data_IF_056998177697
#
_entry.id   IF_056998177697
#
_cell.length_a   1.000
_cell.length_b   1.000
_cell.length_c   1.000
_cell.angle_alpha   90.00
_cell.angle_beta   90.00
_cell.angle_gamma   90.00
#
_symmetry.space_group_name_H-M   'P 1'
#
loop_
_entity.id
_entity.type
_entity.pdbx_description
1 polymer ?
#
# COMPACT_ATOMS: atom_id res chain seq x y z
N UNK A 1 -10.67 -2.00 -16.34
CA UNK A 1 -10.89 -0.78 -16.02
C UNK A 1 -9.18 -0.44 -14.87
N UNK A 2 -9.53 1.08 -14.56
CA UNK A 2 -8.21 1.47 -13.97
C UNK A 2 -8.84 1.55 -12.35
N UNK A 3 -7.61 1.76 -11.38
CA UNK A 3 -8.02 1.35 -9.98
C UNK A 3 -8.55 2.61 -9.90
N UNK A 4 -9.83 2.42 -9.05
CA UNK A 4 -10.52 3.53 -8.29
C UNK A 4 -10.66 3.25 -6.76
N UNK A 5 -10.61 4.61 -6.00
CA UNK A 5 -10.73 4.46 -4.48
C UNK A 5 -12.05 5.85 -4.15
N UNK A 6 -13.26 5.68 -3.86
CA UNK A 6 -13.85 6.40 -3.56
C UNK A 6 -14.64 6.25 -1.86
N UNK A 7 -14.29 7.05 -1.37
CA UNK A 7 -14.67 6.93 0.39
C UNK A 7 -15.86 7.47 0.54
N UNK A 8 -16.58 7.16 1.60
CA UNK A 8 -18.04 7.94 2.01
C UNK A 8 -17.51 9.14 3.32
N UNK A 9 -18.02 10.18 2.96
CA UNK A 9 -18.24 11.21 3.87
C UNK A 9 -19.05 11.71 4.25
N UNK A 10 -19.16 12.69 5.35
CA UNK A 10 -20.53 13.88 5.61
C UNK A 10 -21.04 13.93 3.98
N UNK A 11 -20.07 14.93 3.45
CA UNK A 11 -20.67 15.74 2.27
C UNK A 11 -20.94 14.59 0.97
N UNK A 12 -21.07 13.62 1.12
CA UNK A 12 -21.35 12.88 0.04
C UNK A 12 -20.07 11.75 -0.68
N UNK A 13 -20.11 11.01 -1.33
CA UNK A 13 -18.86 10.28 -1.54
C UNK A 13 -18.04 11.22 -2.37
N UNK A 14 -16.73 10.77 -2.06
CA UNK A 14 -15.67 11.11 -2.50
C UNK A 14 -14.65 10.63 -3.18
N UNK A 15 -14.15 10.99 -4.13
CA UNK A 15 -13.81 10.30 -5.41
C UNK A 15 -12.26 10.93 -4.78
N UNK A 16 -11.56 9.90 -4.54
CA UNK A 16 -9.52 10.14 -4.29
C UNK A 16 -8.95 9.76 -5.15
N UNK A 17 -8.85 8.77 -5.59
CA UNK A 17 -8.38 8.11 -6.77
C UNK A 17 -9.23 7.73 -8.01
N UNK A 18 -9.11 8.11 -9.53
CA UNK A 18 -10.16 8.04 -10.59
C UNK A 18 -9.38 7.17 -11.32
N UNK A 19 -9.78 6.45 -12.07
CA UNK A 19 -9.06 5.68 -13.50
C UNK A 19 -7.63 5.62 -13.49
N UNK A 20 -6.96 5.32 -12.24
CA UNK A 20 -5.47 4.61 -12.10
C UNK A 20 -5.00 3.52 -13.34
N UNK A 21 -4.14 4.06 -13.94
CA UNK A 21 -3.27 2.68 -14.85
C UNK A 21 -2.45 2.85 -15.30
N UNK A 22 -1.31 1.93 -14.52
CA UNK A 22 0.11 1.79 -14.93
C UNK A 22 0.20 0.61 -14.68
N UNK A 23 1.80 0.07 -14.87
CA UNK A 23 2.83 -1.36 -14.28
C UNK A 23 4.16 -0.76 -14.10
N UNK A 24 4.57 -1.26 -13.03
CA UNK A 24 5.81 -1.32 -12.66
C UNK A 24 6.77 -2.57 -12.79
N UNK A 25 7.87 -2.50 -13.67
CA UNK A 25 8.45 -3.74 -13.74
C UNK A 25 9.35 -3.72 -12.60
N UNK A 26 10.13 -5.21 -12.30
CA UNK A 26 11.09 -5.75 -11.36
C UNK A 26 12.08 -4.65 -11.96
N UNK A 27 12.92 -4.39 -10.69
CA UNK A 27 14.19 -3.53 -10.96
C UNK A 27 14.01 -2.17 -11.02
N UNK A 28 12.42 -1.65 -11.66
CA UNK A 28 12.24 -0.07 -12.10
C UNK A 28 12.22 0.95 -10.61
N UNK A 29 12.49 1.72 -10.83
CA UNK A 29 12.50 2.74 -9.67
C UNK A 29 11.66 3.81 -10.37
N UNK A 30 10.83 3.87 -9.88
CA UNK A 30 9.45 5.12 -9.82
C UNK A 30 9.65 5.91 -9.09
N UNK A 31 9.17 7.05 -9.06
CA UNK A 31 8.76 8.14 -7.85
C UNK A 31 7.24 8.59 -8.61
N UNK A 32 5.98 9.01 -7.61
CA UNK A 32 5.09 9.57 -7.93
C UNK A 32 5.38 10.67 -6.85
N UNK A 33 4.61 12.16 -8.05
CA UNK A 33 4.64 12.98 -7.79
C UNK A 33 3.43 13.61 -7.42
N UNK A 34 3.26 14.58 -6.48
CA UNK A 34 1.73 15.59 -6.40
C UNK A 34 1.55 16.66 -5.62
N UNK A 35 0.71 17.17 -5.48
CA UNK A 35 0.02 18.07 -4.49
C UNK A 35 -0.31 17.46 -3.10
N UNK A 36 -0.26 18.03 -1.79
CA UNK A 36 -0.84 17.46 -1.09
C UNK A 36 -2.32 17.00 -1.27
N UNK A 37 -3.07 16.16 -0.40
CA UNK A 37 -4.14 15.81 -0.96
C UNK A 37 -4.78 14.83 -2.48
N UNK A 38 -2.88 14.66 -3.29
CA UNK A 38 -4.01 14.38 -4.55
C UNK A 38 -3.99 12.83 -4.21
N UNK A 39 -4.17 11.94 -3.28
CA UNK A 39 -4.50 10.82 -2.97
C UNK A 39 -3.02 9.53 -3.16
N UNK A 40 -1.55 10.71 -3.26
CA UNK A 40 -0.57 9.72 -3.17
C UNK A 40 -0.82 8.52 -2.01
N UNK A 41 -0.75 8.85 -1.41
CA UNK A 41 -0.94 7.76 0.00
C UNK A 41 -1.59 7.01 0.16
N UNK A 42 -2.95 7.39 -0.44
CA UNK A 42 -4.24 6.29 -0.73
C UNK A 42 -3.42 4.99 -1.75
N UNK A 43 -2.74 5.74 -2.77
CA UNK A 43 -2.54 4.95 -4.16
C UNK A 43 -1.28 3.84 -3.36
N UNK A 44 -0.47 4.19 -2.69
CA UNK A 44 0.61 3.82 -2.27
C UNK A 44 0.33 2.56 -0.96
N UNK A 45 -0.78 3.05 -0.19
CA UNK A 45 -1.62 1.80 0.36
C UNK A 45 -2.36 0.72 -0.20
N UNK A 46 -2.57 1.07 -1.53
CA UNK A 46 -3.84 0.30 -1.95
C UNK A 46 -2.37 -1.23 -2.94
N UNK A 47 -1.45 -0.20 -3.35
CA UNK A 47 -0.58 -1.17 -3.97
C UNK A 47 0.11 -1.75 -3.03
N UNK A 48 0.66 -1.72 -1.42
CA UNK A 48 0.91 -2.04 -0.43
C UNK A 48 -0.39 -3.49 0.33
N UNK A 49 -1.38 -3.41 -0.60
CA UNK A 49 -2.46 -4.16 -0.56
C UNK A 49 -2.97 -3.88 1.54
N UNK A 50 -2.67 -2.65 1.43
CA UNK A 50 -3.04 -1.88 3.39
C UNK A 50 -5.04 -1.62 3.21
N UNK A 51 -5.00 -1.24 1.54
CA UNK A 51 -6.93 -1.26 1.91
C UNK A 51 -7.05 -1.79 0.74
N UNK A 52 -8.32 -1.50 0.34
CA UNK A 52 -9.19 -2.06 -0.77
C UNK A 52 -9.24 -1.33 -1.95
N UNK A 53 -9.12 -1.39 -3.35
CA UNK A 53 -9.96 -0.55 -4.54
C UNK A 53 -11.19 -0.82 -4.23
N UNK A 54 -12.21 0.46 -4.69
CA UNK A 54 -13.86 0.89 -4.85
C UNK A 54 -13.73 0.25 -6.08
N UNK A 55 -13.34 0.19 -7.29
CA UNK A 55 -12.96 -0.50 -8.88
C UNK A 55 -11.82 -0.42 -9.01
N UNK A 56 -11.79 -1.41 -10.09
CA UNK A 56 -10.59 -2.06 -10.73
C UNK A 56 -9.75 -2.54 -10.09
N UNK A 57 -8.57 -3.23 -10.56
CA UNK A 57 -7.70 -4.40 -9.93
C UNK A 57 -6.30 -3.86 -9.71
N UNK A 58 -5.84 -4.27 -8.92
CA UNK A 58 -3.93 -4.06 -8.50
C UNK A 58 -3.57 -5.66 -8.22
N UNK A 59 -2.69 -5.85 -8.98
CA UNK A 59 -2.02 -7.31 -9.00
C UNK A 59 -0.70 -7.26 -8.59
N UNK A 60 -0.20 -7.72 -7.68
CA UNK A 60 0.94 -7.46 -6.89
C UNK A 60 1.57 -9.08 -7.16
N UNK A 61 2.83 -8.95 -7.97
CA UNK A 61 3.73 -10.33 -8.39
C UNK A 61 2.36 -11.36 -8.83
N UNK A 62 1.76 -11.02 -9.76
CA UNK A 62 0.57 -11.75 -10.41
C UNK A 62 -0.48 -12.27 -9.87
N UNK A 63 -0.87 -11.80 -8.51
CA UNK A 63 -1.73 -12.14 -7.72
C UNK A 63 -2.37 -10.85 -7.29
N UNK A 64 -3.74 -10.91 -7.85
CA UNK A 64 -4.88 -10.35 -7.39
C UNK A 64 -5.25 -9.54 -5.90
N UNK A 65 -4.89 -8.99 -5.51
CA UNK A 65 -4.94 -8.28 -4.00
C UNK A 65 -6.63 -8.18 -3.72
N UNK A 66 -7.25 -7.71 -4.73
CA UNK A 66 -9.29 -7.54 -4.34
C UNK A 66 -9.50 -9.08 -4.24
N UNK A 67 -8.81 -10.18 -4.77
CA UNK A 67 -9.48 -11.70 -4.42
C UNK A 67 -8.75 -12.29 -3.00
N UNK A 68 -8.26 -11.60 -2.47
CA UNK A 68 -7.68 -12.03 -1.23
C UNK A 68 -8.40 -11.68 -0.04
N UNK A 69 -8.51 -12.37 0.90
CA UNK A 69 -8.76 -11.92 2.05
C UNK A 69 -7.60 -11.57 3.14
N UNK A 70 -7.57 -10.52 4.24
CA UNK A 70 -6.70 -9.86 5.04
C UNK A 70 -5.79 -10.19 5.05
N UNK A 71 -5.86 -12.17 5.23
CA UNK A 71 -4.59 -12.95 5.83
C UNK A 71 -4.10 -13.14 4.35
N UNK A 72 -4.60 -13.11 3.71
CA UNK A 72 -3.72 -13.53 2.21
C UNK A 72 -3.12 -12.15 1.70
N UNK A 73 -3.80 -10.88 1.99
CA UNK A 73 -3.11 -9.55 1.80
C UNK A 73 -1.78 -9.33 2.85
N UNK A 74 -1.70 -9.97 4.24
CA UNK A 74 -0.92 -9.92 4.70
C UNK A 74 0.39 -10.61 4.67
N UNK A 75 0.32 -11.70 4.29
CA UNK A 75 1.33 -13.24 3.85
C UNK A 75 1.87 -12.14 2.12
N UNK A 76 1.23 -11.79 1.61
CA UNK A 76 1.72 -11.07 0.21
C UNK A 76 2.56 -9.88 0.64
N UNK A 77 2.28 -8.84 1.58
CA UNK A 77 2.78 -7.76 2.28
C UNK A 77 3.71 -8.50 2.71
N UNK A 78 4.07 -8.90 3.69
CA UNK A 78 4.90 -9.83 4.42
C UNK A 78 6.24 -10.20 3.66
N UNK A 79 5.88 -10.71 2.53
CA UNK A 79 7.02 -11.71 1.48
C UNK A 79 7.30 -10.53 0.27
N UNK A 80 6.68 -9.83 -0.39
CA UNK A 80 7.21 -8.48 -1.34
C UNK A 80 7.42 -7.00 -1.19
N UNK A 81 7.06 -6.41 -0.07
CA UNK A 81 6.22 -5.19 0.48
C UNK A 81 7.09 -5.12 1.79
N UNK A 82 8.32 -3.56 1.75
CA UNK A 82 9.01 -3.13 2.53
C UNK A 82 8.57 -1.51 2.70
N UNK A 83 8.49 -1.19 4.48
CA UNK A 83 7.93 0.36 3.88
C UNK A 83 8.79 1.35 4.39
N UNK A 84 9.21 1.85 4.12
CA UNK A 84 9.85 3.56 4.63
C UNK A 84 9.08 4.59 4.88
N UNK A 85 8.83 5.24 5.77
CA UNK A 85 7.75 6.13 6.37
C UNK A 85 8.70 8.04 6.52
N UNK A 86 8.50 8.76 6.10
CA UNK A 86 8.57 10.34 5.59
C UNK A 86 9.05 10.34 7.51
N UNK A 87 8.05 10.19 8.68
CA UNK A 87 8.69 10.20 9.69
C UNK A 87 8.72 8.61 10.46
N UNK A 88 10.12 8.34 10.51
CA UNK A 88 10.26 7.29 11.33
C UNK A 88 10.13 7.07 12.34
N UNK A 89 9.24 5.85 12.40
CA UNK A 89 8.56 4.62 12.72
C UNK A 89 8.72 3.60 14.07
N UNK A 90 10.26 4.38 14.73
CA UNK A 90 10.81 3.58 14.95
C UNK A 90 10.49 3.29 16.57
N UNK A 91 10.28 1.79 17.08
CA UNK A 91 10.34 1.63 18.70
C UNK A 91 11.28 2.51 19.60
N UNK A 92 10.35 3.37 20.44
CA UNK A 92 11.69 4.13 20.69
C UNK A 92 12.25 3.75 22.20
N UNK A 93 12.04 2.65 22.83
CA UNK A 93 13.02 1.54 23.26
C UNK A 93 13.86 0.81 22.78
N UNK A 94 14.08 0.30 21.24
CA UNK A 94 14.61 -0.20 20.99
C UNK A 94 15.58 0.48 20.00
N UNK A 95 16.74 -0.46 20.07
CA UNK A 95 18.28 0.56 19.29
C UNK A 95 17.36 -0.10 17.96
N UNK A 96 18.92 0.09 16.69
CA UNK A 96 18.76 0.25 15.30
C UNK A 96 18.76 -1.41 14.68
N UNK A 97 19.50 -2.43 15.57
CA UNK A 97 19.37 -3.54 14.97
C UNK A 97 18.49 -4.32 15.89
N UNK A 98 17.85 -3.69 16.71
CA UNK A 98 16.25 -3.92 17.39
C UNK A 98 15.04 -3.60 16.35
N UNK A 99 15.34 -2.91 15.91
CA UNK A 99 14.07 -2.19 15.24
C UNK A 99 14.41 -3.41 13.85
N UNK A 100 15.39 -3.03 13.26
CA UNK A 100 15.29 -4.15 11.85
C UNK A 100 15.12 -5.55 12.37
N UNK A 101 15.26 -6.05 13.78
CA UNK A 101 14.97 -7.46 13.57
C UNK A 101 13.17 -7.58 14.03
N UNK A 102 12.56 -6.35 14.54
CA UNK A 102 11.53 -6.83 14.91
C UNK A 102 10.65 -7.16 13.64
N UNK A 103 10.43 -7.14 12.68
CA UNK A 103 9.78 -7.35 11.40
C UNK A 103 10.00 -9.06 11.10
N UNK A 104 11.16 -9.51 11.32
CA UNK A 104 11.38 -10.76 11.17
C UNK A 104 10.48 -11.89 12.32
N UNK A 105 10.81 -11.44 13.94
CA UNK A 105 10.47 -11.85 15.22
C UNK A 105 8.51 -12.21 14.85
N UNK A 106 7.92 -11.13 14.37
CA UNK A 106 6.49 -10.63 13.94
C UNK A 106 5.98 -11.89 13.29
N UNK A 107 6.74 -12.53 12.34
CA UNK A 107 6.65 -13.13 11.29
C UNK A 107 5.99 -14.85 11.48
N UNK A 108 6.23 -14.51 12.71
CA UNK A 108 6.09 -16.43 13.55
C UNK A 108 7.56 -17.14 13.56
#
# INVERSE_FOLDING_TARGET
>A
MGVGKTVQTSDGPLAILQDIHFAIQAGESVAIVGASGSGKSTLLGLMAGLDQATSGSIDLMAQNLGRLDEDGRAKLRGQFVGFVFQSFQLVPHLNALENVMLPLEIRG
#
